data_IF_941654104884
#
_entry.id   IF_941654104884
#
_cell.length_a   1.000
_cell.length_b   1.000
_cell.length_c   1.000
_cell.angle_alpha   90.00
_cell.angle_beta   90.00
_cell.angle_gamma   90.00
#
_symmetry.space_group_name_H-M   'P 1'
#
loop_
_entity.id
_entity.type
_entity.pdbx_description
1 polymer ?
#
# COMPACT_ATOMS: atom_id res chain seq x y z
N UNK A 1 -8.77 4.59 -20.63
CA UNK A 1 -9.49 3.85 -19.75
C UNK A 1 -9.72 2.34 -19.15
N UNK A 2 -8.56 2.12 -19.25
CA UNK A 2 -8.42 0.70 -19.06
C UNK A 2 -7.42 0.11 -17.50
N UNK A 3 -6.49 1.66 -17.70
CA UNK A 3 -5.03 1.47 -16.92
C UNK A 3 -5.38 1.73 -15.59
N UNK A 4 -6.48 2.09 -15.06
CA UNK A 4 -6.30 2.78 -13.32
C UNK A 4 -6.48 1.51 -12.27
N UNK A 5 -7.06 -0.09 -12.89
CA UNK A 5 -7.07 -1.09 -12.36
C UNK A 5 -5.60 -1.59 -11.76
N UNK A 6 -5.02 -1.91 -12.19
CA UNK A 6 -3.55 -2.36 -12.06
C UNK A 6 -2.43 -1.95 -11.28
N UNK A 7 -3.07 -0.56 -10.59
CA UNK A 7 -2.07 0.40 -9.61
C UNK A 7 -2.32 0.19 -7.99
N UNK A 8 -3.38 -0.62 -7.96
CA UNK A 8 -3.44 -1.01 -6.20
C UNK A 8 -3.01 -2.03 -5.21
N UNK A 9 -2.20 -2.79 -5.60
CA UNK A 9 -1.23 -3.66 -5.06
C UNK A 9 0.02 -3.83 -4.46
N UNK A 10 0.81 -2.62 -4.70
CA UNK A 10 2.34 -2.38 -4.04
C UNK A 10 2.36 -1.38 -3.56
N UNK A 11 2.19 -0.89 -2.41
CA UNK A 11 3.08 -0.22 -1.40
C UNK A 11 2.48 -0.26 -0.20
N UNK A 12 3.14 -1.11 1.03
CA UNK A 12 3.02 -0.08 2.48
C UNK A 12 4.28 -0.79 2.78
N UNK A 13 5.49 -0.74 3.43
CA UNK A 13 6.20 -1.02 3.95
C UNK A 13 6.76 -0.12 4.75
N UNK A 14 6.64 0.21 6.12
CA UNK A 14 8.27 0.38 6.83
C UNK A 14 8.11 0.91 8.58
N UNK A 15 8.78 0.63 8.92
CA UNK A 15 8.75 0.43 10.72
C UNK A 15 8.69 1.49 11.13
N UNK A 16 7.92 1.64 12.53
CA UNK A 16 8.11 3.02 13.50
C UNK A 16 8.90 2.05 14.88
N UNK A 17 9.98 2.48 14.95
CA UNK A 17 10.52 2.13 16.51
C UNK A 17 9.86 2.47 17.89
N UNK A 18 9.35 1.86 18.37
CA UNK A 18 8.75 1.92 19.48
C UNK A 18 9.76 2.52 20.83
N UNK A 19 9.80 3.59 21.45
CA UNK A 19 10.46 4.04 22.39
C UNK A 19 9.89 3.10 23.60
N UNK A 20 11.41 2.48 24.43
CA UNK A 20 10.64 2.02 25.87
C UNK A 20 10.73 3.17 26.45
N UNK A 21 9.30 3.29 28.09
CA UNK A 21 9.56 4.36 28.94
C UNK A 21 9.15 3.16 30.34
N UNK A 22 10.25 3.56 30.67
CA UNK A 22 9.88 2.67 32.23
C UNK A 22 9.31 3.22 33.13
N UNK A 23 8.61 2.60 33.65
CA UNK A 23 7.60 3.34 35.30
C UNK A 23 7.26 2.26 35.94
N UNK A 24 8.53 2.21 36.90
CA UNK A 24 8.20 1.26 38.58
C UNK A 24 7.26 2.89 39.03
N UNK A 25 5.99 1.66 39.64
CA UNK A 25 5.54 2.16 40.90
C UNK A 25 4.79 1.43 41.68
N UNK A 26 5.27 1.17 43.05
CA UNK A 26 4.70 0.88 43.91
C UNK A 26 3.01 1.14 44.42
N UNK A 27 2.70 0.02 44.84
CA UNK A 27 1.82 0.23 45.92
C UNK A 27 1.21 -1.23 46.62
N UNK A 28 0.93 -1.27 47.34
CA UNK A 28 0.75 -2.36 48.19
C UNK A 28 -0.55 -2.27 48.67
N UNK A 29 -0.94 -3.42 49.11
CA UNK A 29 -2.15 -3.95 49.73
C UNK A 29 -3.86 -3.43 49.35
N UNK A 30 -4.58 -4.50 48.73
CA UNK A 30 -5.88 -4.54 49.09
C UNK A 30 -5.80 -6.32 48.30
N UNK A 31 -5.39 -7.04 49.17
CA UNK A 31 -5.95 -9.06 49.00
C UNK A 31 -7.03 -8.96 49.48
N UNK A 32 -8.26 -8.45 48.42
CA UNK A 32 -9.35 -9.16 48.20
C UNK A 32 -9.37 -10.65 47.47
N UNK A 33 -9.70 -11.47 48.39
CA UNK A 33 -9.32 -13.09 48.31
C UNK A 33 -10.59 -13.11 46.48
N UNK A 34 -9.95 -13.00 45.42
CA UNK A 34 -10.81 -13.04 44.37
C UNK A 34 -10.04 -14.40 44.47
N UNK A 35 -10.44 -15.89 43.92
CA UNK A 35 -9.59 -17.25 43.64
C UNK A 35 -9.69 -16.69 42.34
N UNK A 36 -8.18 -16.95 42.02
CA UNK A 36 -8.00 -17.04 40.01
C UNK A 36 -9.40 -18.09 39.57
N UNK A 37 -9.85 -17.98 38.67
CA UNK A 37 -11.05 -18.45 37.42
C UNK A 37 -10.33 -19.78 37.68
N UNK A 38 -10.74 -21.46 38.01
CA UNK A 38 -9.99 -22.57 37.52
C UNK A 38 -9.33 -21.87 36.01
N UNK A 39 -8.52 -23.06 35.75
CA UNK A 39 -7.89 -22.70 34.38
C UNK A 39 -8.79 -23.81 33.39
N UNK A 40 -9.40 -23.13 32.24
CA UNK A 40 -10.36 -23.47 31.31
C UNK A 40 -10.16 -25.20 30.88
N UNK A 41 -10.70 -25.69 30.84
CA UNK A 41 -10.43 -27.40 30.13
C UNK A 41 -10.24 -26.92 28.53
N UNK A 42 -9.92 -27.96 27.96
CA UNK A 42 -9.43 -28.06 26.37
C UNK A 42 -10.38 -27.87 25.62
N UNK A 43 -11.57 -28.32 26.09
CA UNK A 43 -13.15 -28.25 25.43
C UNK A 43 -13.39 -26.71 25.53
N UNK A 44 -13.66 -26.36 26.50
CA UNK A 44 -13.58 -24.76 27.48
C UNK A 44 -12.84 -23.92 26.43
N UNK A 45 -11.81 -24.58 26.34
CA UNK A 45 -11.02 -23.50 25.08
C UNK A 45 -11.18 -23.17 24.05
N UNK A 46 -11.02 -24.57 23.41
CA UNK A 46 -11.88 -24.60 21.89
C UNK A 46 -13.16 -23.97 21.67
N UNK A 47 -14.10 -24.19 22.85
CA UNK A 47 -15.53 -23.48 22.35
C UNK A 47 -15.40 -21.68 22.40
N UNK A 48 -14.61 -21.22 23.20
CA UNK A 48 -14.28 -20.32 23.39
C UNK A 48 -13.78 -19.58 22.23
N UNK A 49 -12.62 -20.18 22.33
CA UNK A 49 -11.50 -19.70 20.63
C UNK A 49 -12.18 -19.67 19.33
N UNK A 50 -13.14 -21.14 19.01
CA UNK A 50 -14.15 -20.69 18.05
C UNK A 50 -14.82 -19.55 17.94
N UNK A 51 -15.65 -19.21 19.50
CA UNK A 51 -16.49 -18.21 19.32
C UNK A 51 -16.32 -16.75 18.98
N UNK A 52 -14.54 -16.50 20.06
CA UNK A 52 -13.98 -15.60 19.44
C UNK A 52 -13.89 -15.79 17.73
N UNK A 53 -13.46 -16.59 16.90
CA UNK A 53 -13.12 -16.56 15.52
C UNK A 53 -14.16 -16.09 14.78
N UNK A 54 -15.84 -16.34 15.20
CA UNK A 54 -16.73 -15.98 14.50
C UNK A 54 -17.09 -14.79 14.83
N UNK A 55 -16.82 -14.11 15.60
CA UNK A 55 -17.30 -13.06 16.32
C UNK A 55 -16.15 -12.06 15.41
N UNK A 56 -14.98 -12.67 15.59
CA UNK A 56 -14.34 -11.92 14.53
C UNK A 56 -13.81 -11.67 12.90
N UNK A 57 -14.11 -12.68 12.73
CA UNK A 57 -14.37 -12.97 11.55
C UNK A 57 -16.00 -12.34 10.75
N UNK A 58 -17.34 -12.27 11.55
CA UNK A 58 -18.45 -11.52 11.41
C UNK A 58 -17.83 -10.04 11.10
N UNK A 59 -16.81 -9.26 12.45
CA UNK A 59 -16.58 -8.02 12.13
C UNK A 59 -15.71 -7.44 10.78
N UNK A 60 -14.66 -8.74 10.38
CA UNK A 60 -14.34 -8.54 9.35
C UNK A 60 -14.77 -8.08 8.09
N UNK A 61 -15.98 -9.18 8.03
CA UNK A 61 -16.17 -9.00 6.74
C UNK A 61 -18.06 -8.79 7.01
N UNK A 62 -17.92 -8.44 7.86
CA UNK A 62 -19.62 -7.44 7.68
C UNK A 62 -21.09 -8.53 7.24
N UNK A 63 -21.11 -10.02 8.36
CA UNK A 63 -21.67 -10.58 7.82
C UNK A 63 -23.20 -10.32 8.30
N UNK A 64 -22.78 -10.35 9.49
CA UNK A 64 -24.17 -9.62 10.60
C UNK A 64 -23.95 -8.06 11.23
N UNK A 65 -22.72 -7.64 11.26
CA UNK A 65 -22.64 -6.54 11.19
C UNK A 65 -21.93 -5.59 10.37
N UNK A 66 -21.56 -4.39 10.71
CA UNK A 66 -20.68 -3.85 9.57
C UNK A 66 -19.42 -3.78 10.09
N UNK A 67 -18.06 -3.90 8.72
CA UNK A 67 -16.91 -4.09 8.82
C UNK A 67 -16.29 -3.64 9.84
N UNK A 68 -15.62 -3.90 11.11
CA UNK A 68 -14.65 -3.19 11.66
C UNK A 68 -13.30 -4.01 11.68
N UNK A 69 -12.72 -3.75 11.21
CA UNK A 69 -11.32 -4.43 11.67
C UNK A 69 -10.52 -4.22 12.56
N UNK A 70 -10.58 -3.24 13.41
CA UNK A 70 -9.83 -3.20 14.64
C UNK A 70 -10.74 -4.48 16.03
N UNK A 71 -11.73 -4.14 15.89
CA UNK A 71 -12.66 -5.55 16.25
C UNK A 71 -12.62 -7.00 16.10
N UNK A 72 -12.35 -6.99 14.81
CA UNK A 72 -12.14 -8.24 13.79
C UNK A 72 -10.78 -8.24 14.17
N UNK A 73 -9.65 -7.72 13.89
CA UNK A 73 -8.09 -8.06 14.50
C UNK A 73 -8.02 -8.55 16.41
N UNK A 74 -8.82 -7.76 17.22
CA UNK A 74 -8.96 -8.22 18.68
C UNK A 74 -9.67 -9.51 18.87
N UNK A 75 -10.64 -9.83 17.82
CA UNK A 75 -11.05 -11.27 18.56
C UNK A 75 -10.53 -12.43 17.49
N UNK A 76 -9.60 -11.84 16.45
CA UNK A 76 -8.79 -12.80 15.56
C UNK A 76 -7.68 -13.23 16.62
N UNK A 77 -7.06 -12.20 17.16
CA UNK A 77 -5.85 -12.47 18.07
C UNK A 77 -6.43 -13.05 19.66
N UNK A 78 -7.03 -13.17 20.25
CA UNK A 78 -7.83 -13.78 20.93
C UNK A 78 -7.89 -15.01 20.64
N UNK A 79 -8.84 -15.31 19.45
CA UNK A 79 -8.80 -16.61 19.22
C UNK A 79 -7.57 -17.38 19.02
N UNK A 80 -6.81 -16.90 18.62
CA UNK A 80 -5.72 -17.28 17.74
C UNK A 80 -4.37 -17.45 19.22
N UNK A 81 -4.42 -16.85 20.12
CA UNK A 81 -4.10 -17.55 21.54
C UNK A 81 -4.84 -18.71 22.01
N UNK A 82 -5.57 -18.96 21.90
CA UNK A 82 -6.21 -20.11 22.15
C UNK A 82 -5.99 -21.16 21.42
N UNK A 83 -5.18 -21.35 20.20
CA UNK A 83 -4.66 -22.09 18.90
C UNK A 83 -5.94 -22.46 18.10
N UNK A 84 -6.52 -21.09 18.09
CA UNK A 84 -7.83 -21.25 16.50
C UNK A 84 -6.50 -21.34 15.12
N UNK A 85 -6.36 -22.17 14.38
CA UNK A 85 -5.77 -22.52 12.97
C UNK A 85 -6.28 -21.60 11.90
N UNK A 86 -7.91 -21.44 12.01
CA UNK A 86 -7.98 -20.09 10.86
C UNK A 86 -7.96 -19.12 11.52
N UNK A 87 -8.65 -18.29 12.86
CA UNK A 87 -7.57 -16.97 13.05
C UNK A 87 -6.68 -16.79 13.02
N UNK A 88 -5.46 -17.74 12.86
CA UNK A 88 -4.40 -17.47 12.46
C UNK A 88 -3.85 -17.26 10.90
N UNK A 89 -4.74 -18.10 10.05
CA UNK A 89 -4.91 -17.72 9.17
C UNK A 89 -4.77 -16.26 8.41
N UNK A 90 -6.27 -16.00 8.78
CA UNK A 90 -6.45 -14.55 8.65
C UNK A 90 -6.18 -13.17 9.11
N UNK A 91 -5.31 -13.55 10.70
CA UNK A 91 -4.38 -12.48 10.70
C UNK A 91 -3.16 -12.49 9.99
N UNK A 92 -2.90 -13.68 9.64
CA UNK A 92 -1.54 -13.45 8.63
C UNK A 92 -2.13 -12.58 7.15
N UNK A 93 -3.07 -12.92 6.46
CA UNK A 93 -3.73 -12.41 5.70
C UNK A 93 -3.85 -10.64 5.65
N UNK A 94 -4.15 -10.30 6.98
CA UNK A 94 -4.23 -9.23 7.72
C UNK A 94 -2.96 -8.23 7.28
N UNK A 95 -1.56 -9.20 7.78
CA UNK A 95 -0.49 -8.87 8.09
C UNK A 95 0.13 -8.82 7.10
N UNK A 96 -0.33 -9.49 5.72
CA UNK A 96 0.42 -9.50 4.23
C UNK A 96 -0.17 -8.38 3.95
N UNK A 97 -1.64 -7.71 4.19
CA UNK A 97 -2.14 -6.44 3.63
C UNK A 97 -1.30 -5.35 4.19
N UNK A 98 -0.94 -5.16 5.34
CA UNK A 98 -0.28 -4.69 5.93
C UNK A 98 1.02 -4.50 5.77
N UNK A 99 2.12 -5.17 5.11
CA UNK A 99 3.28 -5.40 4.67
C UNK A 99 4.16 -5.77 5.80
N UNK A 100 3.42 -6.36 6.77
CA UNK A 100 4.66 -7.14 7.70
C UNK A 100 4.73 -8.65 7.90
N UNK A 101 5.13 -9.31 6.82
CA UNK A 101 5.58 -10.07 6.12
C UNK A 101 6.40 -11.28 7.14
N UNK A 102 7.14 -10.56 8.23
CA UNK A 102 7.53 -11.27 9.47
C UNK A 102 6.48 -12.29 9.53
N UNK A 103 6.06 -11.06 10.58
CA UNK A 103 4.49 -11.78 11.34
C UNK A 103 3.55 -12.01 10.55
N UNK A 104 3.77 -12.00 9.37
CA UNK A 104 2.28 -13.11 8.54
C UNK A 104 3.02 -14.39 8.26
N UNK A 105 4.26 -14.73 8.31
CA UNK A 105 5.35 -15.86 8.49
C UNK A 105 4.60 -16.76 9.04
N UNK A 106 5.11 -15.59 10.61
CA UNK A 106 4.75 -16.80 12.03
C UNK A 106 3.34 -17.36 12.22
N UNK A 107 2.79 -16.19 11.79
CA UNK A 107 0.94 -16.91 11.73
C UNK A 107 1.03 -17.99 11.10
N UNK A 108 1.20 -17.81 9.74
CA UNK A 108 0.65 -18.69 8.44
C UNK A 108 1.63 -19.80 8.71
N UNK A 109 2.73 -19.85 9.43
CA UNK A 109 3.36 -21.22 10.05
C UNK A 109 2.69 -21.76 11.17
N UNK A 110 2.45 -21.27 11.80
CA UNK A 110 1.63 -21.92 13.37
C UNK A 110 -0.16 -22.35 13.05
N UNK A 111 -0.79 -21.66 12.19
CA UNK A 111 -1.55 -22.60 11.59
C UNK A 111 -1.47 -23.76 10.42
N UNK A 112 -0.35 -23.48 9.65
CA UNK A 112 -0.41 -25.15 8.82
C UNK A 112 0.27 -26.03 10.02
N UNK A 113 0.56 -25.54 11.19
CA UNK A 113 1.37 -26.85 12.18
C UNK A 113 0.08 -27.36 12.91
N UNK A 114 -1.11 -26.69 13.31
CA UNK A 114 -2.37 -26.64 13.90
C UNK A 114 -3.10 -27.48 12.73
N UNK A 115 -2.55 -27.84 11.36
CA UNK A 115 -3.27 -28.54 10.50
C UNK A 115 -4.30 -27.62 9.49
N UNK A 116 -4.06 -26.24 9.53
CA UNK A 116 -4.37 -25.21 8.36
C UNK A 116 -3.80 -25.05 7.11
N UNK A 117 -4.14 -26.36 6.07
CA UNK A 117 -3.30 -26.47 4.95
C UNK A 117 -3.27 -25.50 3.79
N UNK A 118 -4.64 -24.82 4.23
CA UNK A 118 -4.93 -23.86 3.31
C UNK A 118 -4.08 -22.38 3.44
N UNK A 119 -3.36 -22.13 4.47
CA UNK A 119 -2.14 -21.70 5.16
C UNK A 119 -0.98 -21.62 3.75
N UNK A 120 -1.05 -23.00 2.75
CA UNK A 120 0.17 -23.01 1.57
C UNK A 120 -0.18 -21.49 0.73
N UNK A 121 -1.06 -20.80 0.69
CA UNK A 121 -1.37 -19.75 -0.16
C UNK A 121 -1.18 -18.82 0.35
N UNK A 122 -1.62 -18.49 1.78
CA UNK A 122 -0.32 -17.17 1.98
C UNK A 122 0.87 -17.22 2.01
N UNK A 123 1.40 -18.58 2.42
CA UNK A 123 2.68 -18.84 2.40
C UNK A 123 3.50 -18.47 0.75
N UNK A 124 2.42 -18.56 0.08
CA UNK A 124 2.88 -18.64 -1.13
C UNK A 124 3.16 -17.20 -1.74
N UNK A 125 2.22 -16.22 -1.08
CA UNK A 125 2.06 -14.83 -1.46
C UNK A 125 3.22 -14.22 -0.44
N UNK A 126 3.81 -14.59 0.68
CA UNK A 126 4.70 -14.22 1.11
C UNK A 126 6.38 -14.41 0.45
N UNK A 127 6.15 -15.92 0.01
CA UNK A 127 7.15 -16.35 -1.02
C UNK A 127 7.77 -15.44 -1.96
N UNK A 128 6.55 -15.52 -2.63
CA UNK A 128 6.67 -14.43 -4.24
C UNK A 128 6.99 -12.61 -3.87
N UNK A 129 6.45 -12.37 -2.71
CA UNK A 129 7.13 -10.97 -2.56
C UNK A 129 8.34 -10.90 -1.81
N UNK A 130 8.84 -12.13 -1.48
CA UNK A 130 10.34 -12.73 -1.09
C UNK A 130 11.70 -12.62 -2.24
N UNK A 131 11.09 -12.78 -3.42
CA UNK A 131 11.52 -13.32 -4.13
C UNK A 131 12.14 -14.81 -4.24
N UNK A 132 11.65 -16.02 -2.93
CA UNK A 132 12.14 -16.93 -2.62
C UNK A 132 11.40 -18.33 -3.86
N UNK A 133 11.06 -18.08 -4.98
CA UNK A 133 10.91 -18.86 -5.48
C UNK A 133 10.10 -20.57 -5.97
N UNK A 134 9.55 -20.57 -4.81
CA UNK A 134 9.08 -21.79 -4.52
C UNK A 134 7.20 -21.58 -4.80
N UNK A 135 6.84 -20.34 -4.93
CA UNK A 135 5.44 -19.94 -4.57
C UNK A 135 4.45 -20.35 -5.47
N UNK A 136 4.77 -21.27 -6.74
CA UNK A 136 3.80 -21.74 -7.67
C UNK A 136 3.10 -23.25 -7.26
N UNK A 137 4.30 -23.78 -6.46
CA UNK A 137 3.64 -25.03 -5.91
C UNK A 137 2.98 -25.20 -4.54
N UNK A 138 3.69 -24.07 -3.95
CA UNK A 138 2.66 -23.48 -2.98
C UNK A 138 1.47 -23.21 -3.09
N UNK A 139 0.73 -22.30 -4.28
CA UNK A 139 -0.56 -21.61 -5.05
C UNK A 139 -1.05 -23.28 -4.97
N UNK A 140 -0.54 -23.78 -5.71
CA UNK A 140 -1.35 -24.72 -6.16
C UNK A 140 -1.60 -25.59 -4.94
N UNK A 141 -1.20 -26.11 -3.73
CA UNK A 141 -1.13 -26.70 -2.77
C UNK A 141 -2.37 -26.42 -2.05
N UNK A 142 -1.93 -24.71 -1.52
CA UNK A 142 -2.86 -23.96 -1.24
C UNK A 142 -4.22 -23.88 -1.42
N UNK A 143 -4.23 -23.68 -2.84
CA UNK A 143 -5.89 -23.65 -3.55
C UNK A 143 -6.27 -25.35 -3.37
N UNK A 144 -5.69 -26.01 -3.72
CA UNK A 144 -6.80 -27.45 -3.41
C UNK A 144 -7.01 -27.32 -1.92
N UNK A 145 -6.57 -26.92 -1.05
CA UNK A 145 -6.95 -26.81 0.77
C UNK A 145 -8.08 -26.45 0.69
N UNK A 146 -7.82 -24.69 0.32
CA UNK A 146 -9.12 -24.16 0.27
C UNK A 146 -10.29 -24.28 -0.94
N UNK A 147 -10.13 -25.14 -1.79
CA UNK A 147 -11.32 -25.98 -2.70
C UNK A 147 -11.89 -26.59 -1.70
N UNK A 148 -11.10 -27.72 -1.23
CA UNK A 148 -12.07 -28.62 -0.45
C UNK A 148 -12.17 -28.41 0.99
N UNK A 149 -12.19 -27.19 1.36
CA UNK A 149 -12.60 -26.15 3.18
C UNK A 149 -13.92 -26.04 2.33
N UNK A 150 -14.07 -25.32 1.02
CA UNK A 150 -15.31 -24.45 0.52
C UNK A 150 -16.30 -25.49 -0.12
N UNK A 151 -15.89 -26.67 -0.65
CA UNK A 151 -16.86 -27.76 -0.76
C UNK A 151 -17.38 -28.66 0.47
N UNK A 152 -16.82 -28.38 1.90
CA UNK A 152 -17.23 -28.69 3.02
C UNK A 152 -18.22 -27.81 3.71
N UNK A 153 -18.55 -26.35 2.62
CA UNK A 153 -19.22 -25.99 3.15
C UNK A 153 -18.79 -24.77 4.51
N UNK A 154 -17.53 -24.31 4.33
CA UNK A 154 -16.57 -23.87 5.10
C UNK A 154 -16.81 -22.24 4.21
N UNK A 155 -17.76 -21.43 4.15
CA UNK A 155 -17.81 -20.09 3.28
C UNK A 155 -16.74 -19.41 3.97
N UNK A 156 -16.16 -19.49 4.94
CA UNK A 156 -14.94 -18.38 5.46
C UNK A 156 -14.22 -17.92 4.39
N UNK A 157 -13.39 -19.37 3.43
CA UNK A 157 -12.81 -19.52 2.69
C UNK A 157 -13.06 -18.75 1.15
N UNK A 158 -14.46 -18.75 1.04
CA UNK A 158 -14.87 -18.00 -0.15
C UNK A 158 -14.04 -17.19 -0.87
N UNK A 159 -13.97 -16.03 0.11
CA UNK A 159 -12.90 -14.75 -0.57
C UNK A 159 -11.85 -14.91 -0.72
N UNK A 160 -11.27 -16.01 -0.45
CA UNK A 160 -9.92 -16.31 -1.24
C UNK A 160 -9.70 -17.29 -2.20
N UNK A 161 -10.60 -18.23 -2.21
CA UNK A 161 -11.43 -19.26 -3.33
C UNK A 161 -11.67 -18.55 -4.41
N UNK A 162 -12.57 -17.55 -4.40
CA UNK A 162 -13.13 -16.74 -5.07
C UNK A 162 -12.26 -15.75 -5.73
N UNK A 163 -11.39 -15.50 -5.01
CA UNK A 163 -10.12 -14.64 -5.80
C UNK A 163 -9.01 -15.05 -6.36
N UNK A 164 -8.72 -16.74 -5.76
CA UNK A 164 -7.66 -17.59 -6.45
C UNK A 164 -8.37 -17.66 -7.96
N UNK A 165 -9.29 -17.93 -8.10
CA UNK A 165 -10.30 -18.38 -9.63
C UNK A 165 -10.53 -16.83 -10.63
N UNK A 166 -10.76 -15.73 -9.58
CA UNK A 166 -10.60 -14.49 -10.63
C UNK A 166 -9.47 -14.29 -11.29
N UNK A 167 -8.04 -14.81 -10.82
CA UNK A 167 -7.20 -14.01 -11.45
C UNK A 167 -5.90 -15.07 -11.23
N UNK A 168 -6.67 -16.77 -11.31
CA UNK A 168 -5.80 -17.56 -11.92
C UNK A 168 -4.80 -17.80 -11.05
N UNK A 169 -4.97 -17.47 -9.60
CA UNK A 169 -3.61 -17.91 -8.58
C UNK A 169 -3.80 -19.28 -8.28
N UNK A 170 -2.73 -19.70 -8.64
CA UNK A 170 -2.97 -21.42 -8.22
C UNK A 170 -3.69 -22.62 -9.23
N UNK A 171 -4.48 -22.02 -10.12
CA UNK A 171 -5.48 -22.23 -10.73
C UNK A 171 -5.29 -21.62 -12.26
N UNK A 172 -6.37 -22.21 -12.93
CA UNK A 172 -6.31 -21.26 -14.56
C UNK A 172 -7.84 -20.58 -14.02
N UNK A 173 -7.80 -19.16 -14.20
CA UNK A 173 -9.01 -18.40 -14.20
C UNK A 173 -9.86 -18.26 -14.48
N UNK A 174 -11.00 -18.35 -14.04
CA UNK A 174 -12.19 -18.89 -14.24
C UNK A 174 -13.04 -18.16 -13.52
N UNK A 175 -14.05 -16.96 -13.97
CA UNK A 175 -14.82 -15.72 -13.97
C UNK A 175 -16.33 -16.36 -13.48
N UNK A 176 -16.35 -17.42 -13.66
CA UNK A 176 -17.92 -18.34 -13.73
C UNK A 176 -17.31 -19.13 -12.38
N UNK A 177 -16.59 -20.00 -12.30
CA UNK A 177 -16.16 -20.37 -10.79
C UNK A 177 -15.95 -19.21 -9.91
N UNK A 178 -15.73 -18.13 -9.94
CA UNK A 178 -15.27 -17.26 -9.12
C UNK A 178 -16.41 -16.48 -8.65
N UNK A 179 -17.04 -16.31 -9.49
CA UNK A 179 -19.04 -15.79 -9.15
C UNK A 179 -19.67 -17.02 -8.30
N UNK A 180 -19.56 -18.27 -8.47
CA UNK A 180 -20.26 -19.30 -7.94
C UNK A 180 -19.70 -19.56 -6.58
N UNK A 181 -18.63 -19.10 -6.41
CA UNK A 181 -18.36 -19.32 -4.95
C UNK A 181 -18.40 -17.94 -3.90
N UNK A 182 -18.59 -16.75 -4.66
CA UNK A 182 -18.41 -15.99 -3.44
C UNK A 182 -19.94 -15.82 -3.52
N UNK A 183 -21.02 -16.41 -4.30
CA UNK A 183 -21.98 -15.98 -4.44
C UNK A 183 -23.39 -16.57 -3.07
N UNK A 184 -22.49 -17.49 -2.52
CA UNK A 184 -23.23 -17.89 -1.47
C UNK A 184 -22.73 -17.06 0.30
N UNK A 185 -21.34 -16.92 -0.47
CA UNK A 185 -20.72 -16.01 0.81
C UNK A 185 -21.69 -14.52 0.86
N UNK A 186 -21.70 -14.26 -0.28
CA UNK A 186 -22.60 -12.90 -0.57
C UNK A 186 -23.81 -12.93 -0.21
N UNK A 187 -24.34 -13.91 0.00
CA UNK A 187 -26.04 -14.35 0.54
C UNK A 187 -26.46 -14.39 1.83
N UNK A 188 -25.03 -15.03 2.03
CA UNK A 188 -25.15 -14.50 3.49
C UNK A 188 -24.68 -13.11 4.11
N UNK A 189 -24.44 -12.40 3.18
CA UNK A 189 -24.24 -10.99 3.64
C UNK A 189 -22.70 -10.43 3.80
N UNK A 190 -21.85 -11.09 3.62
CA UNK A 190 -20.06 -10.98 3.17
C UNK A 190 -19.86 -10.11 2.37
N UNK A 191 -19.28 -8.79 3.66
CA UNK A 191 -19.16 -7.46 2.12
C UNK A 191 -18.23 -7.50 1.22
N UNK A 192 -16.97 -8.55 1.71
CA UNK A 192 -16.06 -8.44 0.91
C UNK A 192 -16.27 -9.17 -0.66
N UNK A 193 -17.17 -10.26 -0.60
CA UNK A 193 -18.02 -10.89 -1.42
C UNK A 193 -18.58 -10.49 -2.11
N UNK A 194 -19.54 -9.46 -1.73
CA UNK A 194 -20.65 -8.99 -2.29
C UNK A 194 -20.12 -7.66 -3.10
N UNK A 195 -18.57 -7.20 -2.96
CA UNK A 195 -18.19 -6.32 -3.22
C UNK A 195 -17.66 -7.16 -4.52
N UNK A 196 -16.77 -8.11 -4.52
CA UNK A 196 -16.06 -9.07 -5.64
C UNK A 196 -17.23 -9.23 -6.71
N UNK A 197 -17.93 -9.19 -6.59
CA UNK A 197 -19.78 -9.74 -7.53
C UNK A 197 -19.79 -8.38 -8.00
N UNK A 198 -19.67 -7.31 -7.29
CA UNK A 198 -19.88 -5.94 -7.70
C UNK A 198 -19.36 -6.21 -9.06
N UNK A 199 -17.52 -6.00 -8.96
CA UNK A 199 -16.52 -5.67 -9.50
C UNK A 199 -16.65 -6.55 -11.12
N UNK A 200 -16.52 -8.16 -10.39
CA UNK A 200 -16.84 -8.71 -11.63
C UNK A 200 -17.91 -8.08 -12.38
N UNK A 201 -19.36 -7.91 -12.39
CA UNK A 201 -20.59 -7.21 -12.78
C UNK A 201 -20.29 -6.31 -13.46
N UNK A 202 -19.27 -5.47 -12.92
CA UNK A 202 -18.86 -3.89 -13.90
C UNK A 202 -17.96 -4.19 -14.81
N UNK A 203 -16.81 -5.14 -14.72
CA UNK A 203 -15.95 -5.62 -15.74
C UNK A 203 -16.74 -6.08 -17.04
N UNK A 204 -18.30 -6.65 -16.63
CA UNK A 204 -18.68 -7.48 -17.69
C UNK A 204 -19.76 -6.69 -18.09
N UNK A 205 -19.93 -5.19 -18.12
CA UNK A 205 -20.47 -3.96 -18.29
C UNK A 205 -22.41 -4.33 -17.75
N UNK A 206 -22.14 -4.87 -16.70
CA UNK A 206 -23.41 -5.04 -16.17
C UNK A 206 -23.92 -4.13 -15.21
N UNK A 207 -23.88 -3.07 -15.14
CA UNK A 207 -23.74 -1.63 -14.82
C UNK A 207 -24.73 -2.02 -13.12
N UNK A 208 -26.04 -2.25 -13.72
CA UNK A 208 -26.71 -2.50 -12.67
C UNK A 208 -26.86 -3.69 -12.01
N UNK A 209 -26.46 -5.00 -12.00
CA UNK A 209 -26.15 -5.68 -11.44
C UNK A 209 -24.50 -5.22 -10.27
N UNK A 210 -23.56 -4.70 -10.86
CA UNK A 210 -22.59 -3.84 -9.87
C UNK A 210 -22.91 -2.82 -9.21
N UNK A 211 -23.87 -2.03 -9.72
CA UNK A 211 -24.39 -0.85 -8.59
C UNK A 211 -25.03 -1.73 -7.45
N UNK A 212 -25.90 -2.85 -7.62
CA UNK A 212 -26.55 -3.48 -6.61
C UNK A 212 -25.67 -4.22 -5.83
N UNK A 213 -25.00 -4.94 -6.13
CA UNK A 213 -23.71 -5.49 -5.18
C UNK A 213 -23.40 -4.81 -4.37
N UNK A 214 -22.43 -3.25 -5.24
CA UNK A 214 -21.39 -2.83 -4.49
C UNK A 214 -22.28 -1.96 -3.55
N UNK A 215 -23.34 -1.34 -3.65
CA UNK A 215 -24.34 -0.71 -2.89
C UNK A 215 -24.38 -1.79 -1.32
N UNK A 216 -25.00 -2.74 -1.40
CA UNK A 216 -24.80 -4.08 -0.44
C UNK A 216 -23.36 -4.12 0.30
N UNK A 217 -22.07 -4.17 0.03
CA UNK A 217 -21.27 -3.65 0.03
C UNK A 217 -20.75 -2.72 0.97
N UNK A 218 -21.24 -1.53 0.52
CA UNK A 218 -20.70 -0.08 1.09
C UNK A 218 -21.54 0.30 2.34
N UNK A 219 -23.14 -0.38 1.84
CA UNK A 219 -23.60 -0.33 3.33
C UNK A 219 -23.21 -1.08 4.39
N UNK A 220 -22.46 -2.10 4.13
CA UNK A 220 -21.50 -2.43 5.25
C UNK A 220 -20.72 -2.12 5.93
N UNK A 221 -20.49 -0.88 5.64
CA UNK A 221 -19.26 -0.22 5.64
C UNK A 221 -17.48 -0.60 5.45
N UNK A 222 -17.36 -1.40 3.53
CA UNK A 222 -16.10 -2.15 2.56
C UNK A 222 -16.15 -0.54 2.56
N UNK A 223 -14.83 -0.37 3.01
CA UNK A 223 -14.24 0.91 1.76
C UNK A 223 -13.97 1.01 0.46
N UNK A 224 -13.48 -0.09 -0.06
CA UNK A 224 -13.46 -0.37 -1.18
C UNK A 224 -14.55 0.08 -2.22
N UNK A 225 -15.72 -0.74 -1.82
CA UNK A 225 -17.10 -0.67 -2.71
C UNK A 225 -17.45 0.65 -2.27
N UNK A 226 -17.50 1.41 -1.13
CA UNK A 226 -17.61 2.83 -1.40
C UNK A 226 -17.05 3.97 -1.90
N UNK A 227 -15.90 3.28 -2.05
CA UNK A 227 -14.92 3.81 -3.21
C UNK A 227 -15.19 3.76 -4.41
N UNK A 228 -15.72 2.52 -5.16
CA UNK A 228 -16.19 1.89 -6.47
C UNK A 228 -17.44 2.46 -6.41
N UNK A 229 -18.39 2.68 -5.46
CA UNK A 229 -19.93 3.56 -5.59
C UNK A 229 -19.42 5.16 -5.82
N UNK A 230 -18.20 4.98 -5.51
CA UNK A 230 -18.31 7.27 -5.56
C UNK A 230 -18.00 7.31 -7.05
N UNK A 231 -17.47 6.35 -7.97
CA UNK A 231 -17.41 6.19 -9.38
C UNK A 231 -18.35 6.04 -10.42
N UNK A 232 -19.31 4.83 -9.94
CA UNK A 232 -20.28 4.28 -10.81
C UNK A 232 -21.90 5.24 -10.14
N UNK A 233 -21.36 5.90 -9.42
CA UNK A 233 -23.12 7.49 -9.34
C UNK A 233 -22.66 8.11 -10.30
N UNK A 234 -23.72 8.03 -10.90
CA UNK A 234 -23.58 9.57 -11.91
C UNK A 234 -23.49 11.27 -11.02
N UNK A 235 -24.28 10.77 -9.85
CA UNK A 235 -24.75 11.98 -8.98
C UNK A 235 -23.59 12.11 -7.95
N UNK A 236 -23.35 13.66 -8.73
CA UNK A 236 -21.80 14.58 -7.56
C UNK A 236 -22.20 14.24 -5.88
N UNK A 237 -23.03 14.67 -5.52
CA UNK A 237 -23.74 14.58 -3.92
C UNK A 237 -23.48 13.24 -3.46
N UNK A 238 -24.42 11.54 -4.50
CA UNK A 238 -24.26 10.78 -3.53
C UNK A 238 -22.61 9.95 -3.86
N UNK A 239 -21.92 10.66 -5.08
CA UNK A 239 -20.23 10.22 -5.36
C UNK A 239 -19.64 10.79 -4.11
N UNK A 240 -19.46 12.04 -3.77
CA UNK A 240 -19.49 12.85 -2.27
C UNK A 240 -19.31 12.23 -0.96
N UNK A 241 -20.95 11.76 -0.92
CA UNK A 241 -21.06 11.20 0.11
C UNK A 241 -20.26 9.08 0.29
N UNK A 242 -20.53 8.78 -0.44
CA UNK A 242 -19.28 7.67 -0.62
C UNK A 242 -17.97 7.68 -0.59
N UNK A 243 -17.28 8.98 -1.38
CA UNK A 243 -15.80 9.15 -0.65
C UNK A 243 -15.97 9.05 0.40
N UNK A 244 -16.96 10.33 1.03
CA UNK A 244 -16.48 11.08 2.17
C UNK A 244 -16.58 9.57 3.55
N UNK A 245 -17.48 8.57 2.97
CA UNK A 245 -17.89 7.59 4.04
C UNK A 245 -16.29 6.67 3.67
N UNK A 246 -15.81 6.30 2.53
CA UNK A 246 -14.31 5.32 2.13
C UNK A 246 -13.03 6.06 3.27
N UNK A 247 -13.06 7.31 3.19
CA UNK A 247 -12.22 8.37 3.75
C UNK A 247 -12.31 7.99 5.37
N UNK A 248 -13.46 8.31 5.61
CA UNK A 248 -13.36 8.03 7.26
C UNK A 248 -13.13 6.68 7.55
N UNK A 249 -13.17 5.57 6.65
CA UNK A 249 -12.44 3.97 6.80
C UNK A 249 -11.05 4.57 6.36
N UNK A 250 -10.49 5.37 6.13
CA UNK A 250 -9.35 5.19 5.96
C UNK A 250 -8.80 4.34 4.39
N UNK A 251 -9.73 4.93 3.86
CA UNK A 251 -9.77 4.17 2.48
C UNK A 251 -8.40 5.47 1.28
N UNK A 252 -7.26 5.00 1.47
CA UNK A 252 -6.19 6.03 1.06
C UNK A 252 -6.75 6.64 -0.75
N UNK A 253 -6.81 5.96 -1.39
CA UNK A 253 -7.37 6.29 -2.45
C UNK A 253 -8.76 7.30 -2.48
N UNK A 254 -9.96 7.09 -1.59
CA UNK A 254 -10.65 8.03 -1.47
C UNK A 254 -10.36 9.55 -1.02
N UNK A 255 -9.27 8.80 -0.05
CA UNK A 255 -8.69 10.62 0.87
C UNK A 255 -7.92 11.79 -0.28
N UNK A 256 -7.36 10.81 -1.53
CA UNK A 256 -6.93 11.55 -2.16
C UNK A 256 -7.70 11.98 -3.21
N UNK A 257 -8.59 11.29 -3.57
CA UNK A 257 -9.57 12.00 -4.41
C UNK A 257 -10.33 13.25 -3.93
N UNK A 258 -10.82 13.30 -2.32
CA UNK A 258 -10.94 14.24 -1.84
C UNK A 258 -10.10 15.76 -2.26
N UNK A 259 -8.70 14.97 -1.41
CA UNK A 259 -7.75 16.09 -1.80
C UNK A 259 -8.00 16.48 -3.30
N UNK A 260 -7.81 15.95 -4.10
CA UNK A 260 -7.94 16.46 -5.61
C UNK A 260 -9.13 17.08 -5.88
N UNK A 261 -9.82 16.64 -5.58
CA UNK A 261 -11.43 17.70 -5.72
C UNK A 261 -11.75 18.51 -4.82
N UNK A 262 -10.59 18.88 -3.84
CA UNK A 262 -10.79 20.45 -3.52
C UNK A 262 -9.82 21.16 -3.45
N UNK A 263 -8.73 20.90 -4.03
CA UNK A 263 -7.53 21.24 -4.36
C UNK A 263 -7.82 22.84 -5.33
N UNK A 264 -8.75 22.91 -6.06
CA UNK A 264 -9.03 24.24 -6.63
C UNK A 264 -10.00 24.74 -6.70
N UNK A 265 -11.04 24.23 -4.96
CA UNK A 265 -12.58 25.03 -4.49
C UNK A 265 -11.54 25.21 -3.08
N UNK A 266 -11.38 24.34 -2.50
CA UNK A 266 -11.07 25.27 -1.27
C UNK A 266 -9.34 24.06 -0.30
N UNK A 267 -8.69 24.82 -0.70
CA UNK A 267 -7.01 24.23 -1.00
C UNK A 267 -6.51 24.04 0.69
N UNK A 268 -7.23 24.54 1.51
CA UNK A 268 -7.27 24.40 3.25
C UNK A 268 -7.73 23.10 3.46
N UNK A 269 -8.77 22.41 2.71
CA UNK A 269 -9.74 21.42 2.82
C UNK A 269 -8.53 20.47 2.27
N UNK A 270 -8.24 20.58 1.07
CA UNK A 270 -7.14 19.96 0.23
C UNK A 270 -6.65 19.13 0.77
N UNK A 271 -5.56 20.05 1.65
CA UNK A 271 -3.98 19.85 2.65
C UNK A 271 -4.94 19.30 3.68
N UNK A 272 -5.96 19.37 4.15
CA UNK A 272 -6.25 18.27 5.72
C UNK A 272 -6.18 17.04 5.08
N UNK A 273 -6.91 16.98 3.86
CA UNK A 273 -7.14 15.19 3.31
C UNK A 273 -5.78 15.08 3.39
N UNK A 274 -4.60 15.77 2.36
CA UNK A 274 -3.50 15.42 1.80
C UNK A 274 -2.45 14.88 3.12
N UNK A 275 -2.49 15.51 4.24
CA UNK A 275 -2.18 15.34 5.66
C UNK A 275 -2.83 13.96 6.22
N UNK A 276 -4.15 13.94 5.96
CA UNK A 276 -4.60 12.34 6.58
C UNK A 276 -4.08 11.56 5.49
N UNK A 277 -3.81 11.26 4.37
CA UNK A 277 -3.18 10.43 3.73
C UNK A 277 -1.38 10.20 3.95
N UNK A 278 -1.28 11.53 3.98
CA UNK A 278 0.47 11.63 4.59
C UNK A 278 0.84 10.93 6.19
N UNK A 279 -0.18 10.45 6.88
CA UNK A 279 -0.13 10.66 7.97
C UNK A 279 -0.59 8.82 7.93
N UNK A 280 -1.32 8.33 6.83
CA UNK A 280 -0.93 6.85 6.60
C UNK A 280 0.09 6.45 5.65
N UNK A 281 0.92 7.02 5.31
CA UNK A 281 2.10 6.93 4.77
C UNK A 281 2.04 6.51 3.33
N UNK A 282 0.98 7.27 2.47
CA UNK A 282 0.79 7.78 0.55
C UNK A 282 2.11 8.52 0.61
N UNK A 283 2.70 8.00 0.00
CA UNK A 283 4.11 9.15 -0.55
C UNK A 283 3.84 10.07 -1.27
N UNK A 284 2.71 9.98 -2.31
CA UNK A 284 2.42 10.93 -3.09
C UNK A 284 1.76 11.76 -2.05
N UNK A 285 0.65 11.73 -0.78
CA UNK A 285 0.44 12.77 -0.30
C UNK A 285 1.12 13.43 0.04
N UNK A 286 2.27 12.85 0.55
CA UNK A 286 3.32 12.80 1.56
C UNK A 286 4.55 14.65 0.18
N UNK A 287 4.25 14.28 -0.24
CA UNK A 287 5.39 15.33 -1.80
C UNK A 287 4.00 16.34 -1.99
N UNK A 288 2.63 16.27 -2.49
CA UNK A 288 1.54 16.78 -2.87
C UNK A 288 1.98 17.93 -1.11
N UNK A 289 1.72 17.96 -0.11
CA UNK A 289 1.97 18.08 1.48
C UNK A 289 2.81 19.02 1.10
N UNK A 290 4.20 18.08 0.84
CA UNK A 290 5.45 19.38 0.85
C UNK A 290 5.22 20.48 0.24
N UNK A 291 4.88 20.24 -1.08
CA UNK A 291 4.42 21.42 -2.21
C UNK A 291 3.73 22.73 -1.49
N UNK A 292 2.21 21.98 -0.77
CA UNK A 292 1.80 23.21 0.01
C UNK A 292 1.93 24.01 0.53
N UNK A 293 3.42 23.49 1.73
CA UNK A 293 3.98 24.08 2.93
C UNK A 293 5.09 25.24 1.64
N UNK A 294 5.69 24.33 0.64
CA UNK A 294 6.87 25.54 0.40
C UNK A 294 6.49 26.80 -0.46
N UNK A 295 4.89 26.41 -1.19
CA UNK A 295 4.20 27.73 -1.69
C UNK A 295 3.37 28.74 -0.49
N UNK A 296 3.03 27.72 0.61
CA UNK A 296 2.00 28.46 1.35
C UNK A 296 0.93 28.30 0.88
N UNK A 297 0.03 27.29 0.30
CA UNK A 297 -1.02 27.02 -0.14
C UNK A 297 -2.13 26.28 0.63
N UNK A 298 -2.61 27.13 1.86
CA UNK A 298 -3.98 26.09 2.57
C UNK A 298 -3.01 25.81 3.61
N UNK A 299 -1.75 26.17 4.41
CA UNK A 299 -0.85 26.20 5.17
C UNK A 299 0.14 26.95 5.07
N UNK A 300 0.20 27.78 6.64
CA UNK A 300 1.60 28.16 6.49
C UNK A 300 3.02 28.19 6.23
N UNK A 301 3.39 29.25 4.41
CA UNK A 301 4.70 28.32 4.34
C UNK A 301 5.20 28.37 5.32
N UNK A 302 6.29 27.05 4.92
CA UNK A 302 7.11 26.58 5.52
C UNK A 302 8.33 25.59 5.30
N UNK A 303 9.34 26.44 4.51
CA UNK A 303 10.36 25.17 3.78
C UNK A 303 10.88 24.10 4.13
N UNK A 304 11.28 24.26 6.12
CA UNK A 304 11.58 23.29 6.92
C UNK A 304 10.74 22.29 6.45
N UNK A 305 9.67 22.68 6.90
CA UNK A 305 8.59 21.68 7.23
C UNK A 305 8.30 21.29 5.77
N UNK A 306 8.19 21.42 4.51
CA UNK A 306 8.50 20.96 2.95
C UNK A 306 9.45 19.80 3.06
N UNK A 307 11.04 19.98 3.21
CA UNK A 307 11.73 19.42 3.43
C UNK A 307 11.61 17.99 4.56
N UNK A 308 11.28 18.35 5.66
CA UNK A 308 11.20 16.99 6.23
C UNK A 308 10.07 15.80 5.77
N UNK A 309 8.80 16.64 4.67
CA UNK A 309 7.60 15.68 4.19
C UNK A 309 8.63 15.10 2.82
N UNK A 310 9.48 15.75 2.24
CA UNK A 310 10.42 15.25 1.37
C UNK A 310 11.31 14.14 1.55
N UNK A 311 11.90 13.95 2.74
CA UNK A 311 12.58 13.07 3.25
C UNK A 311 11.95 12.19 4.21
N UNK A 312 10.83 12.26 4.00
CA UNK A 312 9.63 11.15 4.69
C UNK A 312 9.43 10.69 3.52
N UNK A 313 9.29 10.96 2.82
CA UNK A 313 8.50 10.47 1.22
C UNK A 313 9.64 9.51 0.85
N UNK A 314 11.12 10.59 0.61
CA UNK A 314 12.63 9.45 0.18
C UNK A 314 12.12 8.07 0.85
N UNK A 315 12.01 7.98 2.07
CA UNK A 315 12.01 6.79 3.24
C UNK A 315 10.84 5.82 2.39
N UNK A 316 10.03 6.29 1.62
CA UNK A 316 8.89 6.02 1.14
C UNK A 316 9.29 5.48 -0.38
N UNK A 317 10.41 5.55 -0.89
CA UNK A 317 11.08 5.06 -1.87
C UNK A 317 10.38 6.05 -3.36
N UNK A 318 10.12 7.52 -2.67
CA UNK A 318 9.05 8.25 -3.59
C UNK A 318 10.22 9.11 -4.51
N UNK A 319 10.28 8.67 -5.94
CA UNK A 319 11.45 9.07 -6.38
C UNK A 319 10.94 10.60 -7.17
N UNK A 320 10.06 10.84 -7.02
CA UNK A 320 9.69 12.63 -7.22
C UNK A 320 10.06 13.58 -6.31
N UNK A 321 9.89 12.56 -4.73
CA UNK A 321 10.84 13.68 -3.68
C UNK A 321 12.54 13.13 -3.66
N UNK A 322 12.60 12.34 -3.56
CA UNK A 322 14.24 12.23 -3.96
C UNK A 322 14.66 13.25 -4.99
N UNK A 323 14.18 13.47 -6.46
CA UNK A 323 14.58 14.52 -6.99
C UNK A 323 14.36 15.93 -6.40
N UNK A 324 13.19 16.49 -5.67
CA UNK A 324 12.75 17.59 -4.83
C UNK A 324 14.01 18.12 -4.33
N UNK A 325 13.97 16.66 -3.11
CA UNK A 325 14.89 16.92 -1.75
C UNK A 325 16.64 17.30 -1.94
N UNK A 326 16.53 16.84 -3.41
CA UNK A 326 17.92 16.56 -4.06
C UNK A 326 18.20 18.32 -4.44
N UNK A 327 17.22 18.84 -5.17
CA UNK A 327 17.16 20.35 -5.63
C UNK A 327 17.30 21.17 -4.20
N UNK A 328 16.48 20.74 -3.35
CA UNK A 328 16.71 21.36 -1.99
C UNK A 328 18.11 21.68 -1.22
N UNK A 329 18.97 20.61 -1.26
CA UNK A 329 20.01 20.70 -0.35
C UNK A 329 21.06 21.24 -1.91
N UNK A 330 20.77 21.47 -2.89
CA UNK A 330 21.62 22.38 -4.11
C UNK A 330 21.20 23.73 -3.54
N UNK A 331 20.09 24.37 -3.44
CA UNK A 331 19.45 25.74 -3.46
C UNK A 331 19.58 25.82 -1.86
N UNK A 332 20.13 24.94 -1.03
CA UNK A 332 19.94 25.64 0.62
C UNK A 332 18.98 25.80 0.95
N UNK A 333 17.29 25.74 1.10
CA UNK A 333 16.11 25.88 0.75
C UNK A 333 15.12 25.05 1.57
N UNK A 334 15.04 25.33 2.96
CA UNK A 334 14.35 24.67 4.19
C UNK A 334 15.34 23.79 4.51
N UNK A 335 17.16 23.99 4.38
CA UNK A 335 17.84 22.72 4.54
C UNK A 335 19.24 23.52 4.26
N UNK A 336 20.21 23.40 5.13
CA UNK A 336 21.53 23.67 4.82
C UNK A 336 22.21 22.93 3.14
N UNK A 337 22.76 24.09 2.31
CA UNK A 337 23.57 23.57 1.35
C UNK A 337 24.25 22.19 1.30
N UNK A 338 24.12 21.53 0.86
CA UNK A 338 25.00 20.18 0.81
C UNK A 338 24.52 19.50 -0.62
N UNK A 339 25.62 19.32 -1.14
CA UNK A 339 26.00 18.61 -2.58
C UNK A 339 26.06 17.60 -2.69
N UNK A 340 26.54 17.15 -1.67
CA UNK A 340 27.03 15.66 -1.38
C UNK A 340 25.49 14.93 -0.77
N UNK A 341 24.90 14.87 -0.66
CA UNK A 341 23.77 14.75 -0.20
C UNK A 341 22.53 15.13 -1.67
N UNK A 342 22.91 15.55 -2.13
CA UNK A 342 22.31 16.07 -3.51
C UNK A 342 22.20 14.94 -4.42
N UNK A 343 23.66 14.97 -4.56
CA UNK A 343 24.44 13.46 -5.72
C UNK A 343 23.98 12.33 -5.45
N UNK A 344 23.98 12.00 -3.62
CA UNK A 344 23.55 10.69 -3.02
C UNK A 344 22.09 10.42 -3.74
N UNK A 345 21.34 11.72 -3.06
CA UNK A 345 19.76 11.12 -3.96
C UNK A 345 19.56 10.90 -5.11
N UNK A 346 20.30 11.50 -6.13
CA UNK A 346 20.18 11.21 -8.05
C UNK A 346 20.99 9.96 -8.42
N UNK A 347 21.95 9.50 -7.33
CA UNK A 347 22.77 8.20 -7.42
C UNK A 347 21.62 7.18 -6.91
N UNK A 348 20.53 7.41 -6.07
CA UNK A 348 19.30 6.31 -5.31
C UNK A 348 18.64 6.31 -6.53
N UNK A 349 18.09 7.48 -7.35
CA UNK A 349 17.55 7.28 -8.17
C UNK A 349 17.52 6.60 -9.54
N UNK A 350 18.84 6.36 -9.62
CA UNK A 350 19.72 6.03 -11.10
C UNK A 350 19.39 4.53 -10.29
N UNK A 351 20.19 3.89 -9.27
CA UNK A 351 20.10 3.02 -9.37
C UNK A 351 18.36 1.86 -8.56
N UNK A 352 17.90 2.81 -8.47
CA UNK A 352 16.23 2.39 -8.33
C UNK A 352 15.67 2.55 -9.84
N UNK A 353 16.00 3.01 -10.64
CA UNK A 353 15.73 2.73 -11.75
C UNK A 353 16.12 1.76 -12.82
N UNK A 354 17.75 1.57 -12.62
CA UNK A 354 18.31 0.08 -13.28
C UNK A 354 17.31 -0.95 -12.62
N UNK A 355 17.46 -1.09 -11.50
CA UNK A 355 16.38 -2.19 -10.76
C UNK A 355 15.30 -2.46 -11.60
N UNK A 356 14.41 -1.41 -11.71
CA UNK A 356 13.03 -1.50 -12.29
C UNK A 356 12.76 -1.66 -13.66
N UNK A 357 14.15 -1.36 -14.51
CA UNK A 357 14.07 -1.90 -15.76
C UNK A 357 13.75 -2.77 -17.20
N UNK A 358 12.20 -3.10 -16.69
CA UNK A 358 12.58 -3.37 -18.04
C UNK A 358 11.25 -2.82 -19.03
N UNK A 359 10.95 -1.62 -18.39
CA UNK A 359 9.90 -0.37 -19.04
C UNK A 359 10.68 1.10 -19.05
N UNK A 360 11.45 1.50 -20.13
CA UNK A 360 11.60 2.94 -20.33
C UNK A 360 11.12 3.86 -18.83
N UNK A 361 12.06 4.25 -18.68
CA UNK A 361 12.15 5.65 -17.87
C UNK A 361 13.47 6.06 -18.18
N UNK A 362 13.70 7.38 -19.09
CA UNK A 362 14.90 7.18 -19.61
C UNK A 362 15.89 7.80 -18.63
N UNK A 363 16.89 7.09 -17.73
CA UNK A 363 17.59 7.21 -16.81
C UNK A 363 18.83 8.26 -17.30
N UNK A 364 18.80 8.76 -18.68
CA UNK A 364 19.83 9.75 -19.23
C UNK A 364 18.91 10.88 -18.73
N UNK A 365 17.79 11.11 -18.81
CA UNK A 365 17.17 12.76 -18.18
C UNK A 365 17.73 13.08 -17.31
N UNK A 366 17.94 12.08 -15.75
CA UNK A 366 18.22 12.40 -14.36
C UNK A 366 19.79 12.68 -14.59
N UNK A 367 20.59 12.13 -15.20
CA UNK A 367 21.81 12.67 -15.55
C UNK A 367 22.24 14.49 -16.19
N UNK A 368 20.68 14.44 -17.35
CA UNK A 368 20.92 15.67 -18.07
C UNK A 368 20.33 16.73 -16.47
N UNK A 369 19.43 16.44 -15.98
CA UNK A 369 19.27 17.27 -15.03
C UNK A 369 20.57 17.43 -13.90
N UNK A 370 21.13 16.69 -13.66
CA UNK A 370 22.10 16.88 -12.53
C UNK A 370 23.01 17.50 -13.03
N UNK A 371 23.68 17.07 -14.00
CA UNK A 371 24.40 18.36 -14.94
C UNK A 371 23.48 19.70 -15.05
N UNK A 372 22.29 19.98 -15.38
CA UNK A 372 22.07 21.26 -15.52
C UNK A 372 22.15 21.84 -13.81
N UNK A 373 22.12 21.53 -12.58
CA UNK A 373 22.37 21.68 -11.59
C UNK A 373 23.55 21.60 -10.94
N UNK A 374 24.53 20.94 -11.40
CA UNK A 374 26.10 20.95 -11.21
C UNK A 374 26.25 22.94 -12.07
N UNK A 375 25.87 22.63 -13.21
CA UNK A 375 26.52 24.40 -13.66
C UNK A 375 25.68 25.13 -12.85
N UNK A 376 24.02 25.37 -12.53
CA UNK A 376 23.52 25.89 -12.38
C UNK A 376 24.12 26.46 -10.31
N UNK A 377 24.32 25.79 -9.69
CA UNK A 377 23.97 25.77 -7.95
C UNK A 377 25.51 25.25 -7.55
N UNK A 378 26.18 24.03 -7.66
CA UNK A 378 27.33 23.95 -7.63
C UNK A 378 28.10 24.92 -7.98
N UNK A 379 28.59 25.49 -9.31
CA UNK A 379 29.57 26.05 -10.36
C UNK A 379 30.48 25.00 -10.89
N UNK A 380 30.49 23.54 -10.62
CA UNK A 380 31.14 22.59 -10.90
C UNK A 380 31.36 22.45 -12.57
N UNK A 381 32.00 22.83 -13.40
CA UNK A 381 31.72 22.29 -14.46
C UNK A 381 32.59 21.36 -15.05
N UNK A 382 33.83 20.40 -14.51
CA UNK A 382 33.88 19.22 -14.33
C UNK A 382 32.43 18.27 -13.64
N UNK A 383 31.97 18.21 -12.82
CA UNK A 383 31.06 17.57 -12.34
C UNK A 383 29.52 17.47 -13.77
N UNK A 384 29.22 19.00 -14.12
CA UNK A 384 28.61 18.97 -15.39
C UNK A 384 28.75 18.14 -16.29
N UNK A 385 29.87 18.26 -16.54
CA UNK A 385 30.72 17.28 -18.17
C UNK A 385 30.54 16.18 -17.96
N UNK A 386 31.04 15.73 -16.54
CA UNK A 386 30.58 14.31 -16.88
C UNK A 386 29.50 13.64 -16.51
N UNK A 387 28.75 14.16 -16.04
CA UNK A 387 27.10 14.32 -16.31
C UNK A 387 26.60 14.11 -17.62
N UNK A 388 26.81 15.16 -18.22
CA UNK A 388 26.42 14.98 -19.68
C UNK A 388 26.78 14.01 -20.27
N UNK A 389 28.12 13.84 -20.29
CA UNK A 389 28.46 12.42 -20.98
C UNK A 389 27.90 11.26 -20.66
N UNK A 390 28.01 11.24 -19.71
CA UNK A 390 27.21 9.39 -18.98
C UNK A 390 25.71 9.79 -19.53
N UNK A 391 25.31 11.05 -19.01
CA UNK A 391 23.88 11.03 -19.65
C UNK A 391 23.43 10.49 -21.42
N UNK A 392 24.83 11.18 -22.19
CA UNK A 392 24.42 11.08 -23.55
C UNK A 392 24.90 9.75 -23.72
N UNK A 393 25.40 8.76 -23.39
CA UNK A 393 25.83 7.31 -23.80
C UNK A 393 25.20 6.78 -23.50
N UNK A 394 24.28 7.13 -22.49
CA UNK A 394 22.84 6.04 -21.73
C UNK A 394 22.18 6.03 -23.08
N UNK A 395 21.92 7.45 -23.42
CA UNK A 395 20.64 8.03 -24.39
C UNK A 395 20.87 7.39 -25.90
N UNK A 396 21.88 7.54 -26.07
CA UNK A 396 22.63 6.70 -27.00
C UNK A 396 22.18 5.39 -27.48
N UNK A 397 22.76 4.56 -26.23
CA UNK A 397 22.45 3.18 -26.15
C UNK A 397 20.73 3.00 -26.34
N UNK A 398 20.05 3.09 -25.62
CA UNK A 398 18.72 3.30 -25.37
C UNK A 398 17.76 3.64 -26.55
N UNK A 399 17.80 5.21 -27.19
CA UNK A 399 17.27 5.48 -27.82
C UNK A 399 17.41 5.84 -29.61
N UNK A 400 19.33 5.35 -29.40
CA UNK A 400 20.21 5.43 -31.01
C UNK A 400 19.40 7.14 -31.38
N UNK A 401 19.37 8.05 -30.40
CA UNK A 401 18.96 9.50 -31.02
C UNK A 401 20.75 9.92 -31.31
N UNK A 402 20.61 10.88 -31.73
CA UNK A 402 22.19 11.70 -31.45
C UNK A 402 21.20 13.24 -30.73
N UNK A 403 21.71 13.26 -29.72
CA UNK A 403 21.35 14.91 -28.92
C UNK A 403 22.11 15.66 -29.24
N UNK A 404 21.92 16.52 -30.47
CA UNK A 404 22.79 18.10 -30.53
C UNK A 404 22.98 18.89 -29.49
N UNK A 405 21.87 18.91 -28.88
CA UNK A 405 22.06 20.13 -27.88
C UNK A 405 22.88 19.82 -26.76
N UNK A 406 22.45 18.66 -25.88
CA UNK A 406 23.45 17.90 -25.39
C UNK A 406 25.19 17.65 -25.84
N UNK A 407 25.39 17.44 -26.82
CA UNK A 407 27.05 17.43 -27.15
C UNK A 407 27.20 18.98 -27.81
N UNK A 408 26.12 19.92 -28.03
CA UNK A 408 26.86 21.71 -27.85
C UNK A 408 26.89 22.28 -26.31
N UNK A 409 25.96 21.60 -25.41
CA UNK A 409 26.60 22.03 -23.74
C UNK A 409 28.17 21.37 -23.34
N UNK A 410 28.36 20.08 -23.82
CA UNK A 410 29.51 19.07 -23.65
C UNK A 410 30.51 20.10 -24.03
N UNK A 411 30.77 20.75 -25.74
CA UNK A 411 31.54 21.27 -26.04
C UNK A 411 31.86 22.45 -25.31
N UNK A 412 30.72 22.93 -25.02
CA UNK A 412 31.01 24.23 -24.24
C UNK A 412 31.57 24.36 -23.13
N UNK A 413 31.47 23.45 -22.73
CA UNK A 413 31.92 23.30 -21.08
C UNK A 413 33.02 22.91 -21.19
N UNK A 414 34.00 22.04 -22.21
CA UNK A 414 35.37 21.62 -22.67
C UNK A 414 35.69 23.09 -23.22
N UNK A 415 35.37 23.75 -23.74
CA UNK A 415 35.88 25.25 -24.14
C UNK A 415 36.59 25.60 -23.07
N UNK A 416 35.39 26.24 -21.91
CA UNK A 416 35.49 26.52 -20.59
C UNK A 416 36.74 26.47 -19.58
N UNK A 417 36.76 24.70 -19.37
CA UNK A 417 37.66 24.18 -18.74
C UNK A 417 39.15 24.17 -19.33
N UNK A 418 39.28 24.57 -21.02
CA UNK A 418 40.25 24.20 -21.50
C UNK A 418 41.03 26.01 -21.51
N UNK A 419 40.11 26.96 -20.94
CA UNK A 419 40.52 28.50 -20.64
C UNK A 419 41.01 28.35 -19.57
N UNK A 420 40.86 27.56 -18.72
CA UNK A 420 41.15 27.81 -17.36
C UNK A 420 42.50 27.49 -16.51
N UNK A 421 42.59 26.51 -17.49
CA UNK A 421 44.12 25.45 -17.39
C UNK A 421 45.29 26.48 -18.29
#
# INVERSE_FOLDING_TARGET
>A
MIDIIALLIATAVIDSPLSHASAAATSSALKSTISAPAPMTPEQRLEKAKALYEKGFDYEYGITKTVDRTLADKFLKEAADLGHADALFFLAMNAVENGNLEQARAYINSAIELGNMAGKYILAEISEQEYLGDSEELYKAGFKALKEKVEQGDLHYSNVLGYAYRFGIGTEENIEQAIKVFTPSAEQGNAMSLGHLGEIYFEQGKVEDAKKFTLKSAEKNNSKAQLNLSFIDDDTEKSLYWLNRAAENNEISAIMNLAYYYHDKDIKKAASYYQKAADLDDDQAVVELSYLYENGEGVEKNDEKAVELLDKAVGLENFEAMNKLSIRYLEGRGVERNYEMAEALFNNIIALDESLSEKETASYNVYYQLAERYEEFAKDDNAALDAYKKGLEIEKKETKRDNKKIKAKIKALEAKLNQKK
#
